data_IF_154304122237
#
_entry.id   IF_154304122237
#
_cell.length_a   1.000
_cell.length_b   1.000
_cell.length_c   1.000
_cell.angle_alpha   90.00
_cell.angle_beta   90.00
_cell.angle_gamma   90.00
#
_symmetry.space_group_name_H-M   'P 1'
#
loop_
_entity.id
_entity.type
_entity.pdbx_description
1 polymer ?
#
# COMPACT_ATOMS: atom_id res chain seq x y z
N UNK A 1 2.63 5.28 -27.24
CA UNK A 1 1.46 6.41 -26.46
C UNK A 1 1.78 6.34 -25.23
N UNK A 2 1.92 7.92 -24.67
CA UNK A 2 1.95 8.38 -23.57
C UNK A 2 0.73 8.00 -22.62
N UNK A 3 0.26 6.81 -21.34
CA UNK A 3 -0.97 6.41 -21.27
C UNK A 3 -1.18 7.88 -20.51
N UNK A 4 -2.20 8.45 -20.43
CA UNK A 4 -3.20 9.49 -19.99
C UNK A 4 -2.69 9.31 -18.35
N UNK A 5 -2.40 10.15 -17.43
CA UNK A 5 -2.31 10.44 -16.36
C UNK A 5 -3.74 10.00 -15.66
N UNK A 6 -3.83 9.15 -14.62
CA UNK A 6 -4.87 8.69 -13.43
C UNK A 6 -5.21 9.83 -13.00
N UNK A 7 -6.64 9.95 -12.53
CA UNK A 7 -7.07 11.23 -11.47
C UNK A 7 -7.15 10.29 -10.14
N UNK A 8 -6.40 10.62 -9.41
CA UNK A 8 -6.43 10.43 -8.04
C UNK A 8 -6.71 11.35 -6.77
N UNK A 9 -7.65 11.34 -6.02
CA UNK A 9 -7.04 12.20 -4.52
C UNK A 9 -7.11 11.29 -3.21
N UNK A 10 -7.03 12.15 -2.34
CA UNK A 10 -6.86 11.81 -0.80
C UNK A 10 -7.85 10.98 -0.49
N UNK A 11 -7.96 9.92 -0.09
CA UNK A 11 -9.18 9.82 0.49
C UNK A 11 -9.63 8.06 -0.41
N UNK A 12 -9.27 8.18 -1.40
CA UNK A 12 -9.48 7.31 -2.15
C UNK A 12 -8.90 5.87 -2.11
N UNK A 13 -9.83 4.80 -2.50
CA UNK A 13 -8.98 3.16 -2.18
C UNK A 13 -8.39 2.75 -3.71
N UNK A 14 -7.52 2.41 -3.65
CA UNK A 14 -6.60 1.80 -4.76
C UNK A 14 -6.09 0.19 -4.93
N UNK A 15 -5.95 -0.46 -6.02
CA UNK A 15 -5.74 -1.63 -6.08
C UNK A 15 -4.39 -1.69 -6.29
N UNK A 16 -4.03 -2.59 -5.99
CA UNK A 16 -2.28 -3.15 -6.14
C UNK A 16 -2.34 -4.72 -7.12
N UNK A 17 -2.16 -4.77 -8.25
CA UNK A 17 -2.20 -5.57 -8.79
C UNK A 17 -1.32 -6.80 -8.53
N UNK A 18 -1.98 -7.92 -8.32
CA UNK A 18 -1.43 -9.52 -7.70
C UNK A 18 -1.57 -10.56 -8.91
N UNK A 19 -1.30 -11.35 -9.20
CA UNK A 19 -1.39 -12.83 -10.12
C UNK A 19 -2.85 -13.07 -10.19
N UNK A 20 -3.27 -13.55 -11.39
CA UNK A 20 -4.96 -13.82 -11.75
C UNK A 20 -5.88 -13.35 -11.23
N UNK A 21 -5.75 -11.74 -11.76
CA UNK A 21 -6.98 -11.43 -12.15
C UNK A 21 -7.24 -11.15 -10.81
N UNK A 22 -6.40 -10.49 -9.39
CA UNK A 22 -6.41 -10.06 -7.84
C UNK A 22 -5.70 -8.93 -7.68
N UNK A 23 -6.07 -7.75 -6.86
CA UNK A 23 -6.17 -6.67 -6.41
C UNK A 23 -6.06 -6.61 -4.75
N UNK A 24 -4.76 -6.46 -4.25
CA UNK A 24 -4.84 -5.95 -2.99
C UNK A 24 -5.39 -4.80 -2.77
N UNK A 25 -5.87 -4.31 -1.55
CA UNK A 25 -6.19 -2.70 -1.24
C UNK A 25 -5.79 -2.30 -0.99
N UNK A 26 -5.44 -0.88 -1.02
CA UNK A 26 -4.48 0.38 -0.58
C UNK A 26 -5.21 1.26 -0.71
N UNK A 27 -5.45 2.25 0.67
CA UNK A 27 -6.06 3.83 0.60
C UNK A 27 -4.69 4.98 0.72
N UNK A 28 -5.26 5.46 -0.06
CA UNK A 28 -4.09 6.94 -0.04
C UNK A 28 -4.61 7.94 1.49
N UNK A 29 -3.76 8.07 2.30
CA UNK A 29 -4.57 9.27 3.36
C UNK A 29 -3.84 10.24 3.49
N UNK A 30 -2.67 10.53 2.19
CA UNK A 30 -2.04 11.88 2.37
C UNK A 30 -1.25 11.97 1.07
N UNK A 31 -1.02 13.36 0.78
CA UNK A 31 0.03 13.35 -0.40
C UNK A 31 1.03 14.26 -0.18
N UNK A 32 2.27 14.61 0.18
CA UNK A 32 3.24 15.76 0.73
C UNK A 32 4.16 15.61 -0.24
N UNK A 33 4.50 17.32 -0.75
CA UNK A 33 5.36 17.28 -1.71
C UNK A 33 6.84 17.06 -1.01
N UNK A 34 7.91 16.69 -2.16
CA UNK A 34 9.05 15.94 -2.00
C UNK A 34 9.11 14.50 -0.97
N UNK A 35 7.91 14.13 -0.57
CA UNK A 35 7.94 12.80 0.20
C UNK A 35 7.35 11.70 -0.82
N UNK A 36 5.78 12.18 -1.23
CA UNK A 36 5.17 11.21 -2.11
C UNK A 36 3.73 10.99 -1.41
N UNK A 37 2.74 9.90 -1.41
CA UNK A 37 2.13 9.69 -0.96
C UNK A 37 1.60 8.78 0.33
N UNK A 38 1.32 9.46 1.46
CA UNK A 38 1.19 8.53 2.65
C UNK A 38 0.02 7.57 2.32
N UNK A 39 0.18 5.95 2.59
CA UNK A 39 -1.25 4.55 2.23
C UNK A 39 -1.10 3.96 2.85
N UNK A 40 -2.15 3.52 3.36
CA UNK A 40 -2.13 1.99 4.03
C UNK A 40 -2.41 1.15 2.91
N UNK A 41 -1.50 -0.05 3.36
CA UNK A 41 -1.57 -1.52 2.29
C UNK A 41 -2.57 -2.13 3.81
N UNK A 42 -2.97 -3.15 2.98
CA UNK A 42 -4.16 -3.99 3.46
C UNK A 42 -3.73 -5.64 3.35
N UNK A 43 -4.61 -6.77 4.09
CA UNK A 43 -4.61 -7.96 3.44
C UNK A 43 -6.01 -8.16 2.36
N UNK A 44 -6.96 -7.33 2.32
CA UNK A 44 -7.85 -7.42 1.68
C UNK A 44 -7.54 -7.54 0.42
N UNK A 45 -8.53 -8.45 -1.02
CA UNK A 45 -7.92 -8.69 -2.10
C UNK A 45 -9.56 -8.80 -2.28
N UNK A 46 -9.59 -8.36 -3.74
CA UNK A 46 -10.72 -8.93 -4.75
C UNK A 46 -10.28 -9.00 -6.23
N UNK A 47 -11.55 -10.07 -6.57
CA UNK A 47 -10.78 -9.97 -8.11
C UNK A 47 -11.18 -8.75 -9.27
N UNK A 48 -10.32 -8.69 -9.46
CA UNK A 48 -10.69 -7.31 -10.54
C UNK A 48 -11.70 -7.42 -11.57
N UNK A 49 -12.09 -8.92 -11.63
CA UNK A 49 -13.19 -9.00 -12.98
C UNK A 49 -14.67 -8.71 -11.58
N UNK A 50 -14.52 -8.92 -10.65
CA UNK A 50 -15.38 -8.50 -9.66
C UNK A 50 -15.20 -7.77 -9.09
N UNK A 51 -15.33 -6.36 -9.02
CA UNK A 51 -14.80 -5.12 -8.26
C UNK A 51 -16.30 -4.84 -7.66
N UNK A 52 -15.74 -4.60 -6.49
CA UNK A 52 -17.18 -4.62 -5.84
C UNK A 52 -18.48 -3.01 -6.49
N UNK A 53 -19.14 -2.80 -7.35
CA UNK A 53 -19.28 -2.25 -7.96
C UNK A 53 -20.31 -1.34 -7.58
N UNK A 54 -21.14 -1.76 -6.27
CA UNK A 54 -22.06 -1.39 -5.04
C UNK A 54 -22.11 -1.77 -3.16
N UNK A 55 -20.68 -2.24 -2.91
CA UNK A 55 -20.27 -2.47 -2.04
C UNK A 55 -19.37 -1.61 -1.31
N UNK A 56 -19.28 -0.81 -0.47
CA UNK A 56 -18.26 0.22 0.12
C UNK A 56 -17.27 -0.37 0.69
N UNK A 57 -16.15 -0.30 0.22
CA UNK A 57 -14.88 -0.78 0.77
C UNK A 57 -14.77 -0.24 2.22
N UNK A 58 -14.71 -0.94 2.89
CA UNK A 58 -14.45 -0.75 4.44
C UNK A 58 -13.22 -0.85 5.23
N UNK A 59 -12.18 -0.53 5.10
CA UNK A 59 -10.78 -1.02 5.93
C UNK A 59 -11.12 -1.16 7.17
N UNK A 60 -11.09 -1.85 8.06
CA UNK A 60 -10.98 -2.53 9.48
C UNK A 60 -9.67 -2.57 9.48
N UNK A 61 -9.38 -1.98 10.82
CA UNK A 61 -7.84 -1.67 11.10
C UNK A 61 -7.19 -2.39 11.70
N UNK A 62 -7.86 -3.47 11.91
CA UNK A 62 -7.40 -5.20 12.13
C UNK A 62 -7.34 -6.34 10.63
N UNK A 63 -7.41 -4.97 9.41
CA UNK A 63 -6.78 -5.75 8.00
C UNK A 63 -5.66 -4.84 7.43
N UNK A 64 -5.42 -3.75 8.18
CA UNK A 64 -4.19 -2.91 7.87
C UNK A 64 -2.76 -4.03 8.38
N UNK A 65 -1.93 -4.19 7.55
CA UNK A 65 -0.59 -5.02 7.31
C UNK A 65 0.32 -4.09 6.65
N UNK A 66 0.57 -2.74 6.52
CA UNK A 66 1.58 -1.92 6.32
C UNK A 66 0.93 -0.48 6.08
N UNK A 67 1.89 0.28 6.30
CA UNK A 67 1.93 2.06 6.12
C UNK A 67 2.71 2.66 6.11
N UNK A 68 3.15 3.52 4.89
CA UNK A 68 4.18 3.96 3.93
C UNK A 68 4.22 4.84 3.37
N UNK A 69 4.94 5.52 3.15
CA UNK A 69 5.02 6.68 1.86
C UNK A 69 5.58 5.76 0.96
N UNK A 70 4.99 6.33 -0.07
CA UNK A 70 5.56 5.64 -2.17
C UNK A 70 5.46 6.68 -2.66
N UNK A 71 6.40 6.34 -3.73
CA UNK A 71 6.38 7.22 -4.83
C UNK A 71 5.01 7.44 -5.83
N UNK A 72 4.36 8.26 -6.07
CA UNK A 72 3.40 8.51 -7.21
C UNK A 72 3.14 7.95 -8.36
N UNK A 73 3.95 6.84 -8.72
CA UNK A 73 4.06 6.79 -10.37
C UNK A 73 3.14 5.43 -10.29
N UNK A 74 2.93 4.68 -9.41
CA UNK A 74 2.48 3.72 -9.95
C UNK A 74 0.83 3.87 -10.03
N UNK A 75 0.10 5.32 -8.96
CA UNK A 75 -1.21 5.60 -9.30
C UNK A 75 -0.97 6.97 -10.40
N UNK A 76 -0.05 7.53 -10.68
CA UNK A 76 -0.14 8.06 -11.60
C UNK A 76 -0.46 7.65 -13.01
N UNK A 77 0.55 6.54 -13.28
CA UNK A 77 0.24 5.94 -14.44
C UNK A 77 -0.55 4.60 -14.68
N UNK A 78 -1.64 4.73 -13.50
CA UNK A 78 -2.47 3.94 -13.29
C UNK A 78 -2.14 2.26 -13.10
N UNK A 79 -0.92 2.23 -13.03
CA UNK A 79 -0.55 0.45 -12.33
C UNK A 79 -1.25 0.11 -11.26
N UNK A 80 -1.61 1.23 -10.60
CA UNK A 80 -2.66 0.80 -9.11
C UNK A 80 -4.00 1.71 -9.31
N UNK A 81 -4.58 1.06 -10.08
CA UNK A 81 -6.14 1.09 -10.53
C UNK A 81 -6.80 1.99 -9.36
N UNK A 82 -7.87 3.41 -9.33
CA UNK A 82 -8.42 3.23 -8.48
C UNK A 82 -9.45 2.35 -8.42
N UNK A 83 -9.81 1.79 -7.55
CA UNK A 83 -11.37 1.25 -7.13
C UNK A 83 -12.53 1.72 -6.91
N UNK A 84 -12.00 2.64 -5.84
CA UNK A 84 -13.28 3.42 -5.41
C UNK A 84 -12.56 4.57 -4.78
N UNK A 85 -14.15 5.52 -4.95
CA UNK A 85 -13.51 7.03 -3.99
C UNK A 85 -13.48 6.76 -2.34
N UNK A 86 -12.91 7.14 -1.94
CA UNK A 86 -12.96 7.05 -0.63
C UNK A 86 -13.07 8.70 0.46
N UNK A 87 -13.13 8.53 2.10
CA UNK A 87 -12.64 9.95 2.40
C UNK A 87 -12.04 9.39 3.69
N UNK A 88 -10.51 10.33 3.76
CA UNK A 88 -9.71 9.72 4.36
C UNK A 88 -10.28 10.44 6.34
N UNK A 89 -9.79 9.17 6.85
CA UNK A 89 -10.10 9.74 8.61
C UNK A 89 -9.09 9.91 8.74
N UNK A 90 -8.58 11.31 9.22
CA UNK A 90 -7.37 11.74 9.80
C UNK A 90 -7.04 11.21 11.04
N UNK A 91 -7.96 10.89 11.96
CA UNK A 91 -7.33 10.26 13.19
C UNK A 91 -6.36 8.80 12.77
N UNK A 92 -7.24 8.29 11.21
CA UNK A 92 -6.10 7.00 11.19
C UNK A 92 -5.04 8.04 10.72
N UNK A 93 -4.79 8.62 9.67
CA UNK A 93 -3.81 9.15 9.63
C UNK A 93 -2.80 9.61 10.65
N UNK A 94 -3.03 10.07 11.50
CA UNK A 94 -2.27 10.78 12.89
C UNK A 94 -1.27 9.29 13.63
N UNK A 95 -2.60 8.12 13.70
CA UNK A 95 -1.89 6.93 14.13
C UNK A 95 -0.80 5.99 13.56
N UNK A 96 -1.17 6.06 12.10
CA UNK A 96 -0.09 5.27 11.49
C UNK A 96 0.93 6.09 11.20
N UNK A 97 1.13 7.07 10.83
CA UNK A 97 2.15 8.70 10.39
C UNK A 97 1.66 9.62 12.22
N UNK A 98 2.33 9.50 13.01
CA UNK A 98 2.60 9.97 14.15
C UNK A 98 3.39 11.62 14.11
N UNK A 99 4.47 11.28 13.03
CA UNK A 99 4.89 12.92 12.74
C UNK A 99 4.20 13.78 11.57
N UNK A 100 3.13 13.07 11.33
CA UNK A 100 2.91 14.09 10.00
C UNK A 100 2.44 15.59 9.77
N UNK A 101 1.92 15.80 11.67
CA UNK A 101 2.23 17.28 11.62
C UNK A 101 3.36 18.00 11.40
N UNK A 102 4.48 17.18 11.71
CA UNK A 102 5.91 17.36 11.32
C UNK A 102 6.06 17.91 9.89
N UNK A 103 5.72 16.58 9.09
CA UNK A 103 6.04 16.67 7.88
C UNK A 103 4.90 17.94 7.34
N UNK A 104 4.18 18.17 8.33
CA UNK A 104 2.86 19.19 7.20
C UNK A 104 3.90 21.03 7.57
N UNK A 105 4.38 20.69 8.14
CA UNK A 105 5.53 22.17 8.81
C UNK A 105 6.83 22.11 7.90
N UNK A 106 6.51 21.17 6.89
CA UNK A 106 8.24 20.84 6.44
C UNK A 106 9.38 20.34 6.85
N UNK A 107 8.94 19.67 7.95
CA UNK A 107 10.12 18.85 8.70
C UNK A 107 10.11 17.64 7.96
N UNK A 108 11.15 16.96 7.16
CA UNK A 108 10.77 15.72 6.61
C UNK A 108 12.18 15.04 6.89
N UNK A 109 12.99 15.42 7.77
CA UNK A 109 14.09 14.78 8.07
C UNK A 109 13.64 13.39 8.71
N UNK A 110 14.56 12.09 8.16
CA UNK A 110 13.98 11.01 8.69
C UNK A 110 13.12 10.00 7.94
N UNK A 111 12.38 11.02 7.01
CA UNK A 111 11.12 10.17 6.26
C UNK A 111 12.01 9.12 5.07
N UNK A 112 11.01 8.22 5.00
CA UNK A 112 11.35 7.09 3.86
C UNK A 112 9.93 7.12 2.78
N UNK A 113 10.05 6.69 1.54
CA UNK A 113 9.34 6.70 0.51
C UNK A 113 10.10 5.74 0.07
N UNK A 114 9.04 4.43 0.31
CA UNK A 114 9.61 3.19 -0.76
C UNK A 114 9.07 3.61 -2.12
N UNK A 115 10.07 3.35 -3.17
CA UNK A 115 9.04 2.98 -4.70
C UNK A 115 8.65 1.63 -4.74
N UNK A 116 7.16 2.32 -5.76
CA UNK A 116 6.21 1.35 -5.93
C UNK A 116 6.76 -0.99 -6.04
N UNK A 117 7.74 -0.75 -6.74
CA UNK A 117 8.31 -1.92 -6.92
C UNK A 117 8.54 -2.89 -5.75
N UNK A 118 9.04 -2.25 -4.93
CA UNK A 118 9.45 -2.64 -3.46
C UNK A 118 7.02 -2.95 -2.77
N UNK A 119 6.90 -2.54 -2.96
CA UNK A 119 5.30 -2.84 -2.31
C UNK A 119 4.64 -3.74 -3.43
N UNK A 120 4.62 -3.97 -4.53
CA UNK A 120 4.34 -4.44 -5.56
C UNK A 120 4.41 -6.04 -4.95
N UNK A 121 6.22 -6.29 -4.80
CA UNK A 121 6.98 -7.59 -4.59
C UNK A 121 6.47 -7.98 -3.35
N UNK A 122 6.48 -6.68 -2.42
CA UNK A 122 6.06 -7.06 -0.60
C UNK A 122 4.39 -7.78 -0.47
N UNK A 123 3.94 -7.28 -1.47
CA UNK A 123 2.03 -7.95 -1.58
C UNK A 123 2.07 -9.21 -2.27
N UNK A 124 2.85 -9.61 -3.04
CA UNK A 124 2.82 -10.80 -4.05
C UNK A 124 3.66 -11.74 -2.71
N UNK A 125 4.86 -11.51 -2.14
CA UNK A 125 5.52 -12.20 -0.84
C UNK A 125 4.08 -12.66 0.14
N UNK A 126 3.55 -11.40 0.51
CA UNK A 126 2.51 -11.22 1.57
C UNK A 126 1.12 -12.41 1.29
N UNK A 127 0.97 -12.84 0.25
CA UNK A 127 -0.11 -13.26 -0.54
C UNK A 127 0.51 -14.74 -0.90
N UNK A 128 1.60 -15.01 -0.42
CA UNK A 128 2.14 -16.23 -0.45
C UNK A 128 2.86 -16.71 -2.15
N UNK A 129 2.69 -15.41 -3.33
CA UNK A 129 3.54 -15.98 -4.76
C UNK A 129 4.73 -15.58 -4.88
N UNK A 130 5.58 -15.28 -4.40
CA UNK A 130 6.93 -15.30 -4.02
C UNK A 130 7.22 -15.70 -2.60
N UNK A 131 8.73 -16.24 -2.46
CA UNK A 131 9.18 -16.45 -0.83
C UNK A 131 9.57 -15.11 -0.85
N UNK A 132 9.41 -15.17 0.66
CA UNK A 132 9.08 -13.76 1.53
C UNK A 132 10.83 -13.17 1.79
N UNK A 133 11.86 -14.36 1.92
CA UNK A 133 13.04 -14.41 2.15
C UNK A 133 13.75 -13.85 1.28
N UNK A 134 13.27 -13.99 -0.22
CA UNK A 134 14.22 -13.86 -1.51
C UNK A 134 14.21 -12.50 -1.53
N UNK A 135 15.20 -11.65 -0.46
CA UNK A 135 15.97 -10.15 -1.00
C UNK A 135 17.22 -10.29 -0.39
N UNK A 136 18.11 -9.53 -0.79
CA UNK A 136 19.09 -9.47 -0.09
C UNK A 136 19.42 -9.58 1.37
N UNK A 137 18.77 -8.46 1.90
CA UNK A 137 18.15 -8.94 3.30
C UNK A 137 16.88 -9.86 3.53
N UNK A 138 16.95 -10.78 3.92
CA UNK A 138 16.04 -12.05 4.46
C UNK A 138 14.90 -11.12 5.39
N UNK A 139 15.15 -10.62 6.28
CA UNK A 139 13.99 -9.70 6.64
C UNK A 139 13.71 -8.13 6.45
N UNK A 140 14.11 -8.55 5.25
CA UNK A 140 13.83 -6.87 4.29
C UNK A 140 11.79 -6.36 4.17
N UNK A 141 11.65 -7.79 4.35
CA UNK A 141 10.29 -7.64 3.78
C UNK A 141 9.30 -7.59 5.19
N UNK A 142 10.15 -8.13 6.54
CA UNK A 142 9.62 -8.17 7.71
C UNK A 142 9.15 -6.48 8.19
N UNK A 143 10.14 -5.87 7.54
CA UNK A 143 10.26 -4.53 8.20
C UNK A 143 9.30 -3.36 7.61
N UNK A 144 8.30 -3.55 6.82
CA UNK A 144 7.34 -3.37 5.89
C UNK A 144 6.38 -3.59 6.59
N UNK A 145 6.08 -4.24 7.62
CA UNK A 145 4.89 -4.55 8.33
C UNK A 145 5.16 -3.69 9.59
N UNK A 146 3.58 -3.32 9.47
CA UNK A 146 2.96 -2.44 10.98
C UNK A 146 3.73 -2.98 12.54
N UNK A 147 3.69 -4.37 12.36
CA UNK A 147 3.98 -4.62 13.02
C UNK A 147 4.11 -6.25 13.11
N UNK A 148 4.92 -7.20 13.95
CA UNK A 148 5.26 -8.43 13.68
C UNK A 148 3.85 -8.96 13.69
N UNK A 149 3.01 -9.58 14.19
CA UNK A 149 1.69 -10.33 14.52
C UNK A 149 0.53 -10.21 12.72
N UNK A 150 1.05 -8.84 12.28
CA UNK A 150 0.79 -8.48 10.74
C UNK A 150 1.16 -9.92 9.69
N UNK A 151 2.65 -10.07 10.36
CA UNK A 151 3.27 -11.33 9.84
C UNK A 151 2.15 -12.28 9.09
N UNK A 152 2.06 -13.12 7.67
CA UNK A 152 0.48 -13.93 7.69
C UNK A 152 1.70 -15.48 8.13
N UNK A 153 1.20 -16.42 7.92
CA UNK A 153 1.08 -17.70 8.82
C UNK A 153 1.37 -18.84 7.72
N UNK A 154 1.08 -18.76 6.39
CA UNK A 154 1.50 -19.04 5.26
C UNK A 154 2.37 -18.93 4.03
N UNK A 155 3.41 -18.11 4.95
CA UNK A 155 4.45 -17.71 3.71
C UNK A 155 5.43 -19.18 3.41
N UNK A 156 5.85 -18.57 1.97
CA UNK A 156 6.95 -19.41 1.17
C UNK A 156 8.24 -18.42 1.73
N UNK A 157 9.14 -19.97 1.92
CA UNK A 157 10.39 -19.55 2.30
C UNK A 157 11.30 -19.96 1.24
N UNK A 158 12.27 -19.58 0.76
CA UNK A 158 13.36 -20.30 -0.19
C UNK A 158 13.48 -21.22 0.47
N UNK A 159 13.40 -22.67 -0.57
CA UNK A 159 14.42 -23.98 0.21
C UNK A 159 16.01 -23.87 -0.18
N UNK A 160 16.35 -23.62 0.89
CA UNK A 160 17.51 -24.19 1.12
C UNK A 160 18.40 -24.74 0.70
#
# INVERSE_FOLDING_TARGET
MARQKQKWQVGDYFGIPIEDDFLAVGQILGKYDWIGVACLITKMKFSSKNLPLYEDIKIDINDVIAAMFVTEESLDKGFWPIIQQGIVNKNILKQYFPNIDLIEQGNIIGINTEGSAIIDDFIKAYFSLVPWDDWHDPEYLDKLLISPDKKPENLIYKNK
#
